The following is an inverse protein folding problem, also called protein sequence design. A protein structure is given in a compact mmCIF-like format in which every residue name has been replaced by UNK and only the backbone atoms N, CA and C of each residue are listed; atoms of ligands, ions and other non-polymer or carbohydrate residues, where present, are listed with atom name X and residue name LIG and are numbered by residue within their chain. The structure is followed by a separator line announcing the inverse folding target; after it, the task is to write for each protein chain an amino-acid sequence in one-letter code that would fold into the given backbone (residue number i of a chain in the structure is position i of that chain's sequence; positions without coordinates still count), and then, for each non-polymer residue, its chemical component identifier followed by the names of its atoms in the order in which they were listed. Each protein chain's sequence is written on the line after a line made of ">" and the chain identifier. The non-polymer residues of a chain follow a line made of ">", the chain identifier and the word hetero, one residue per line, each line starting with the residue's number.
data_IF_948740961307
#
_entry.id   IF_948740961307
#
_cell.length_a   1.000
_cell.length_b   1.000
_cell.length_c   1.000
_cell.angle_alpha   90.00
_cell.angle_beta   90.00
_cell.angle_gamma   90.00
#
_symmetry.space_group_name_H-M   'P 1'
#
loop_
_entity.id
_entity.type
_entity.pdbx_description
1 polymer ?
#
# COMPACT_ATOMS: atom_id res chain seq x y z
N UNK A 1 3.65 17.87 6.56
CA UNK A 1 4.31 17.70 5.73
C UNK A 1 4.98 16.05 6.12
N UNK A 2 4.70 15.42 5.44
CA UNK A 2 5.46 13.80 5.32
C UNK A 2 6.75 13.41 4.76
N UNK A 3 7.92 13.02 5.01
CA UNK A 3 8.80 12.63 5.07
C UNK A 3 9.18 11.18 4.91
N UNK A 4 9.38 11.05 3.38
CA UNK A 4 9.62 9.71 2.73
C UNK A 4 11.11 9.18 2.35
N UNK A 5 11.43 8.16 2.68
CA UNK A 5 13.24 8.04 2.52
C UNK A 5 12.90 7.37 0.94
N UNK A 6 13.43 6.84 0.17
CA UNK A 6 14.11 6.11 -0.84
C UNK A 6 15.19 5.55 -0.59
N UNK A 7 15.65 4.65 0.03
CA UNK A 7 16.91 3.80 0.20
C UNK A 7 17.29 2.89 -0.97
N UNK A 8 18.39 1.69 -0.57
CA UNK A 8 18.71 0.77 -1.74
C UNK A 8 19.80 0.74 -2.05
N UNK A 9 20.74 -0.19 -2.53
CA UNK A 9 22.14 0.11 -2.86
C UNK A 9 22.39 0.74 -4.60
N UNK A 10 23.26 0.55 -4.62
CA UNK A 10 23.63 1.74 -6.17
C UNK A 10 23.04 0.93 -7.72
N UNK A 11 22.76 1.49 -8.20
CA UNK A 11 21.78 1.81 -9.18
C UNK A 11 20.52 0.44 -9.20
N UNK A 12 19.61 0.77 -8.30
CA UNK A 12 18.34 0.66 -7.41
C UNK A 12 17.55 2.00 -8.27
N UNK A 13 17.99 2.99 -8.73
CA UNK A 13 17.01 3.56 -9.47
C UNK A 13 17.03 4.99 -8.61
N UNK A 14 17.46 5.41 -7.54
CA UNK A 14 16.77 6.50 -7.07
C UNK A 14 17.01 7.79 -7.36
N UNK A 15 17.85 7.94 -8.04
CA UNK A 15 17.59 9.44 -8.22
C UNK A 15 16.54 9.74 -9.73
N UNK A 16 16.48 8.61 -10.64
CA UNK A 16 15.39 8.78 -11.44
C UNK A 16 14.12 8.88 -10.75
N UNK A 17 13.80 7.86 -10.28
CA UNK A 17 12.70 7.28 -9.34
C UNK A 17 12.17 8.36 -8.57
N UNK A 18 12.83 9.25 -8.18
CA UNK A 18 12.34 10.57 -7.24
C UNK A 18 12.13 11.72 -7.94
N UNK A 19 12.99 11.90 -9.75
CA UNK A 19 11.98 12.64 -10.40
C UNK A 19 11.18 12.36 -11.27
N UNK A 20 10.70 11.08 -11.61
CA UNK A 20 9.20 10.74 -11.82
C UNK A 20 8.04 10.65 -11.02
N UNK A 21 8.31 10.06 -9.72
CA UNK A 21 7.68 10.17 -8.68
C UNK A 21 7.37 11.78 -8.20
N UNK A 22 8.37 12.59 -8.28
CA UNK A 22 7.98 14.56 -8.05
C UNK A 22 6.18 14.65 -9.38
N UNK A 23 6.96 14.23 -10.04
CA UNK A 23 5.82 14.78 -11.63
C UNK A 23 4.74 14.18 -11.62
N UNK A 24 4.58 12.81 -11.01
CA UNK A 24 3.33 11.43 -10.96
C UNK A 24 2.76 11.97 -9.69
N UNK A 25 3.00 12.55 -8.45
CA UNK A 25 2.67 12.89 -7.72
C UNK A 25 1.98 15.14 -7.63
N UNK A 26 2.43 15.24 -7.48
CA UNK A 26 2.65 17.00 -8.21
C UNK A 26 1.15 16.84 -9.17
N UNK A 27 0.92 15.94 -10.57
CA UNK A 27 0.11 15.77 -11.54
C UNK A 27 -1.06 14.79 -10.94
N UNK A 28 -1.71 14.73 -9.79
CA UNK A 28 -2.57 14.20 -8.30
C UNK A 28 -2.38 15.33 -7.68
N UNK A 29 -2.11 16.54 -7.74
CA UNK A 29 -2.10 18.02 -6.50
C UNK A 29 -1.31 17.76 -5.31
N UNK A 30 0.07 16.68 -5.33
CA UNK A 30 0.50 16.73 -3.99
C UNK A 30 1.98 17.99 -4.42
N UNK A 31 1.94 18.96 -3.77
CA UNK A 31 3.31 19.80 -3.18
C UNK A 31 3.98 18.91 -3.04
N UNK A 32 5.22 18.23 -3.66
CA UNK A 32 6.39 17.51 -3.37
C UNK A 32 7.62 18.36 -3.57
N UNK A 33 8.70 18.34 -2.03
CA UNK A 33 9.94 18.68 -2.25
C UNK A 33 11.13 17.13 -2.54
N UNK A 34 12.01 17.49 -3.44
CA UNK A 34 12.61 16.15 -3.61
C UNK A 34 14.41 16.93 -2.17
N UNK A 35 14.57 16.09 -1.78
CA UNK A 35 16.09 16.48 -0.81
C UNK A 35 16.93 15.24 -1.53
N UNK A 36 17.91 15.61 -2.43
CA UNK A 36 19.02 15.47 -2.90
C UNK A 36 19.79 15.03 -2.03
N UNK A 37 20.78 13.59 -1.80
CA UNK A 37 21.87 13.19 -1.07
C UNK A 37 23.00 13.84 -1.52
N UNK A 38 23.25 14.58 -0.17
CA UNK A 38 24.41 15.34 0.72
C UNK A 38 25.76 15.06 0.42
N UNK A 39 25.93 13.65 -0.31
CA UNK A 39 27.53 12.97 -0.11
C UNK A 39 27.88 13.43 -1.76
N UNK A 40 26.97 13.84 -2.51
CA UNK A 40 27.91 14.00 -3.70
C UNK A 40 28.04 15.78 -3.49
N UNK A 41 27.45 16.31 -2.76
CA UNK A 41 28.00 17.85 -2.72
C UNK A 41 28.98 17.93 -1.77
N UNK A 42 29.23 16.94 -0.65
CA UNK A 42 30.14 16.49 -0.14
C UNK A 42 31.92 16.34 -0.42
N UNK A 43 31.93 15.77 -1.75
CA UNK A 43 32.55 15.08 -2.94
C UNK A 43 32.52 16.34 -3.84
N UNK A 44 32.00 17.22 -4.37
CA UNK A 44 32.30 18.07 -5.07
C UNK A 44 32.97 19.17 -4.48
N UNK A 45 32.71 19.12 -3.11
CA UNK A 45 33.40 20.61 -2.16
C UNK A 45 35.11 20.12 -1.62
N UNK A 46 35.55 18.78 -2.42
CA UNK A 46 36.91 18.14 -2.39
C UNK A 46 36.90 17.61 -1.09
N UNK A 47 35.69 17.35 -0.78
CA UNK A 47 36.12 16.11 0.93
C UNK A 47 35.56 14.66 0.28
N UNK A 48 36.78 14.18 0.99
CA UNK A 48 36.82 12.91 0.24
C UNK A 48 37.07 11.96 1.54
N UNK A 49 36.73 10.48 1.64
CA UNK A 49 37.28 9.24 2.44
C UNK A 49 38.70 9.36 2.31
N UNK A 50 38.87 9.08 1.92
CA UNK A 50 40.69 8.78 1.39
C UNK A 50 41.34 10.27 2.34
N UNK A 51 40.51 11.25 1.79
CA UNK A 51 41.84 12.58 2.92
C UNK A 51 41.44 12.58 4.22
N UNK A 52 40.13 12.40 4.82
CA UNK A 52 39.55 12.77 6.22
C UNK A 52 39.33 11.38 6.60
N UNK A 53 39.31 10.59 6.19
CA UNK A 53 38.93 8.47 7.35
C UNK A 53 37.42 8.77 6.48
N UNK A 54 37.11 7.57 7.00
CA UNK A 54 35.68 7.34 6.38
C UNK A 54 34.40 7.73 7.61
N UNK A 55 35.23 7.49 8.82
CA UNK A 55 34.44 8.29 9.92
C UNK A 55 34.14 9.44 9.69
N UNK A 56 35.06 10.30 9.66
CA UNK A 56 34.99 11.62 9.50
C UNK A 56 34.19 12.14 8.03
N UNK A 57 33.82 11.14 7.09
CA UNK A 57 33.29 11.34 5.60
C UNK A 57 31.94 11.12 5.93
N UNK A 58 31.39 10.23 6.35
CA UNK A 58 30.53 9.72 6.91
C UNK A 58 29.54 10.75 8.00
N UNK A 59 30.19 11.07 8.81
CA UNK A 59 29.61 12.13 10.12
C UNK A 59 29.77 13.63 9.22
N UNK A 60 30.48 14.39 8.37
CA UNK A 60 29.87 15.55 7.47
C UNK A 60 28.93 15.40 6.99
N UNK A 61 28.91 13.75 5.93
CA UNK A 61 27.51 13.70 5.52
C UNK A 61 26.40 13.78 6.38
N UNK A 62 26.29 13.35 7.49
CA UNK A 62 25.35 13.15 8.72
C UNK A 62 24.96 14.24 9.39
N UNK A 63 25.83 15.16 9.56
CA UNK A 63 25.78 16.45 10.18
C UNK A 63 24.74 17.67 9.51
N UNK A 64 25.47 17.72 8.03
CA UNK A 64 24.77 18.31 6.73
C UNK A 64 23.21 17.66 6.99
N UNK A 65 23.02 16.61 6.64
CA UNK A 65 21.67 15.94 6.37
C UNK A 65 20.95 16.21 7.25
N UNK A 66 20.94 16.31 8.44
CA UNK A 66 20.46 16.16 9.37
C UNK A 66 19.64 17.64 9.65
N UNK A 67 20.97 18.69 9.19
CA UNK A 67 20.72 19.98 9.70
C UNK A 67 20.09 21.13 8.48
N UNK A 68 19.86 20.09 7.28
CA UNK A 68 19.54 21.00 6.50
C UNK A 68 17.92 20.16 6.04
N UNK A 69 17.57 18.84 6.90
CA UNK A 69 16.40 18.44 6.87
C UNK A 69 15.88 18.78 8.02
N UNK A 70 16.23 20.03 9.04
CA UNK A 70 15.72 20.37 10.42
C UNK A 70 15.64 21.78 9.57
N UNK A 71 16.01 22.25 8.39
CA UNK A 71 15.73 23.49 7.93
C UNK A 71 14.55 23.32 6.82
N UNK A 72 13.63 21.94 6.48
CA UNK A 72 12.52 22.03 5.45
C UNK A 72 11.47 22.39 6.32
N UNK A 73 10.73 23.59 5.75
CA UNK A 73 9.95 24.00 5.96
C UNK A 73 8.43 23.50 5.79
N UNK A 74 7.49 23.77 6.25
CA UNK A 74 6.09 22.88 5.96
C UNK A 74 5.12 23.46 5.16
N UNK A 75 5.80 24.01 4.27
CA UNK A 75 5.04 24.49 3.10
C UNK A 75 4.71 23.41 2.02
N UNK A 76 5.20 21.94 2.18
CA UNK A 76 4.64 21.02 1.14
C UNK A 76 4.34 19.71 1.83
N UNK A 77 3.56 19.07 1.12
CA UNK A 77 2.36 18.08 1.62
C UNK A 77 4.01 16.98 1.71
N UNK A 78 4.39 16.74 1.05
CA UNK A 78 5.78 15.60 1.25
C UNK A 78 6.95 15.99 0.43
N UNK A 79 8.24 15.59 1.68
CA UNK A 79 9.58 15.33 0.80
C UNK A 79 9.91 14.18 0.78
N UNK A 80 10.27 13.80 -0.45
CA UNK A 80 11.27 12.67 -1.05
C UNK A 80 12.63 12.89 -0.65
N UNK A 81 13.08 11.99 0.14
CA UNK A 81 14.21 11.84 0.59
C UNK A 81 15.63 10.84 -0.34
N UNK A 82 16.42 11.31 -1.24
CA UNK A 82 17.62 9.68 -1.86
C UNK A 82 18.29 10.07 -0.27
N UNK A 83 17.96 8.93 0.45
CA UNK A 83 18.25 8.29 1.55
C UNK A 83 18.00 9.07 2.79
N UNK A 84 18.08 8.49 4.36
CA UNK A 84 17.46 8.71 5.41
C UNK A 84 19.05 8.22 6.37
N UNK A 85 19.42 9.49 7.50
CA UNK A 85 20.09 9.14 8.09
C UNK A 85 20.78 7.58 8.88
N UNK A 86 20.08 7.04 8.76
CA UNK A 86 19.88 5.66 9.23
C UNK A 86 20.93 4.75 8.09
N UNK A 87 20.61 5.24 7.01
CA UNK A 87 22.12 4.20 5.72
C UNK A 87 23.23 4.67 5.97
N UNK A 88 23.47 5.46 7.08
CA UNK A 88 25.20 5.45 7.64
C UNK A 88 25.42 3.87 7.97
N UNK A 89 24.17 3.35 8.76
CA UNK A 89 24.38 1.95 9.46
C UNK A 89 25.06 0.96 8.60
N UNK A 90 25.28 1.08 7.15
CA UNK A 90 25.40 0.15 6.04
C UNK A 90 26.63 0.32 5.74
N UNK A 91 27.11 1.66 5.77
CA UNK A 91 28.73 2.28 5.49
C UNK A 91 29.72 2.61 6.81
N UNK A 92 29.32 2.42 7.74
CA UNK A 92 30.15 2.22 9.20
C UNK A 92 30.14 1.11 9.75
N UNK A 93 31.02 0.45 10.57
CA UNK A 93 31.13 -0.38 11.63
C UNK A 93 30.31 0.17 12.87
N UNK A 94 29.80 -0.87 13.53
CA UNK A 94 29.04 -0.64 13.80
C UNK A 94 29.27 0.23 15.34
N UNK A 95 30.55 -0.34 15.96
CA UNK A 95 31.24 1.19 16.84
C UNK A 95 31.23 2.47 16.43
N UNK A 96 31.45 2.27 15.23
CA UNK A 96 31.60 3.96 14.48
C UNK A 96 30.01 4.74 14.26
N UNK A 97 29.23 3.47 14.13
CA UNK A 97 27.90 3.73 14.10
C UNK A 97 27.52 4.58 15.71
N UNK A 98 27.46 3.87 16.46
CA UNK A 98 27.19 4.09 17.92
C UNK A 98 27.69 5.29 18.56
N UNK A 99 28.89 5.63 18.28
CA UNK A 99 29.89 6.87 18.29
C UNK A 99 29.34 7.70 17.84
N UNK A 100 28.87 7.67 16.67
CA UNK A 100 28.56 8.78 15.72
C UNK A 100 26.92 9.37 16.69
N UNK A 101 26.42 8.34 17.06
CA UNK A 101 24.88 8.67 17.37
C UNK A 101 24.63 9.35 18.95
N UNK A 102 25.93 9.30 19.30
CA UNK A 102 26.49 9.33 20.36
C UNK A 102 26.91 11.31 20.68
N UNK A 103 28.11 11.56 19.46
CA UNK A 103 28.48 12.36 19.39
C UNK A 103 27.38 13.34 19.02
N UNK A 104 26.02 13.03 18.09
CA UNK A 104 25.53 14.33 17.10
C UNK A 104 23.77 14.05 18.36
N UNK A 105 24.12 13.18 19.57
CA UNK A 105 23.38 13.14 20.46
C UNK A 105 21.64 13.03 20.37
N UNK A 106 21.69 11.88 19.24
CA UNK A 106 20.37 11.13 18.46
C UNK A 106 20.78 9.90 19.57
N UNK A 107 19.27 9.32 19.56
CA UNK A 107 18.83 8.01 19.52
C UNK A 107 18.66 6.91 18.05
N UNK A 108 18.98 5.75 17.94
CA UNK A 108 18.50 5.11 16.99
C UNK A 108 17.00 5.35 16.33
N UNK A 109 16.16 4.94 17.76
CA UNK A 109 14.61 5.31 17.45
C UNK A 109 13.90 6.40 16.91
N UNK A 110 14.97 7.49 17.47
CA UNK A 110 14.63 9.33 17.27
C UNK A 110 15.36 9.60 15.83
N UNK A 111 15.81 8.45 15.34
CA UNK A 111 16.11 8.92 13.88
C UNK A 111 15.12 8.02 13.12
N UNK A 112 14.44 6.86 13.72
CA UNK A 112 13.01 6.06 12.95
C UNK A 112 12.06 6.82 12.44
N UNK A 113 11.79 7.46 13.64
CA UNK A 113 10.94 8.57 14.23
C UNK A 113 10.64 9.93 13.34
N UNK A 114 11.96 10.29 12.88
CA UNK A 114 12.50 11.23 11.53
C UNK A 114 11.52 11.24 10.56
N UNK A 115 11.32 9.86 9.85
CA UNK A 115 10.44 9.67 8.65
C UNK A 115 9.09 8.55 8.76
N UNK A 116 8.38 9.35 7.90
CA UNK A 116 7.04 8.51 8.53
C UNK A 116 7.11 7.39 6.98
N UNK A 117 7.74 7.16 6.31
CA UNK A 117 7.89 6.27 5.58
C UNK A 117 9.33 5.74 4.71
N UNK A 118 9.17 4.33 4.47
CA UNK A 118 10.94 4.15 3.96
C UNK A 118 10.50 3.02 2.92
N UNK A 119 10.87 3.29 1.49
CA UNK A 119 10.78 2.42 0.50
C UNK A 119 12.53 2.18 0.03
N UNK A 120 12.70 0.83 0.17
CA UNK A 120 13.64 0.16 0.40
C UNK A 120 13.81 -0.53 -0.99
N UNK A 121 14.26 -0.18 -2.28
CA UNK A 121 14.66 -0.34 -3.79
C UNK A 121 15.73 -1.34 -3.43
N UNK A 122 15.21 -2.72 -4.56
CA UNK A 122 15.95 -3.60 -4.73
C UNK A 122 16.78 -2.79 -6.04
N UNK A 123 17.98 -3.44 -6.00
CA UNK A 123 18.78 -3.42 -7.23
C UNK A 123 18.47 -4.46 -8.34
N UNK A 124 18.70 -3.47 -9.65
CA UNK A 124 18.39 -3.38 -11.19
C UNK A 124 19.49 -4.93 -11.31
N UNK A 125 20.60 -5.25 -10.81
CA UNK A 125 21.03 -6.49 -10.71
C UNK A 125 20.40 -7.64 -10.72
N UNK A 126 19.43 -7.77 -9.94
CA UNK A 126 18.46 -8.66 -9.09
C UNK A 126 17.71 -9.58 -10.38
N UNK A 127 17.56 -8.31 -11.36
CA UNK A 127 16.73 -8.99 -12.92
C UNK A 127 17.63 -8.81 -13.98
N UNK A 128 18.91 -8.71 -13.70
CA UNK A 128 20.10 -8.72 -14.86
C UNK A 128 20.16 -7.31 -15.41
N UNK A 129 19.35 -6.58 -15.23
CA UNK A 129 19.74 -4.85 -15.80
C UNK A 129 20.57 -3.88 -15.09
N UNK A 130 22.08 -4.61 -15.13
CA UNK A 130 23.06 -3.60 -14.14
C UNK A 130 23.75 -2.76 -15.67
N UNK A 131 23.01 -1.57 -15.33
CA UNK A 131 24.16 -0.63 -16.21
C UNK A 131 24.79 0.50 -15.57
N UNK A 132 26.28 0.30 -16.27
CA UNK A 132 27.02 0.83 -15.30
C UNK A 132 26.96 3.07 -15.81
N UNK A 133 26.11 2.93 -16.61
CA UNK A 133 26.22 3.91 -17.56
C UNK A 133 26.18 5.31 -16.64
N UNK A 134 25.53 5.72 -15.26
CA UNK A 134 24.88 7.29 -14.88
C UNK A 134 26.60 7.28 -14.05
N UNK A 135 27.65 6.53 -13.25
CA UNK A 135 28.48 6.77 -12.85
C UNK A 135 30.26 6.53 -12.76
N UNK A 136 30.90 7.18 -13.43
CA UNK A 136 32.10 6.69 -13.60
C UNK A 136 32.81 6.40 -12.67
N UNK A 137 32.65 6.40 -11.37
CA UNK A 137 33.84 5.88 -10.43
C UNK A 137 33.22 4.84 -9.12
N UNK A 138 32.29 3.71 -9.72
CA UNK A 138 31.74 2.64 -9.09
C UNK A 138 32.65 0.96 -9.55
N UNK A 139 33.17 0.77 -8.40
CA UNK A 139 34.10 -0.46 -9.00
C UNK A 139 33.39 -1.94 -8.30
N UNK A 140 31.97 -2.08 -8.12
CA UNK A 140 31.31 -2.78 -7.37
C UNK A 140 30.71 -4.08 -7.92
N UNK A 141 31.08 -5.41 -7.71
CA UNK A 141 30.56 -6.59 -8.31
C UNK A 141 29.25 -7.12 -8.29
N UNK A 142 28.25 -7.80 -9.52
CA UNK A 142 26.98 -7.63 -9.02
C UNK A 142 26.71 -8.42 -7.83
N UNK A 143 27.17 -9.26 -7.23
CA UNK A 143 26.93 -9.78 -5.69
C UNK A 143 27.50 -8.76 -4.65
N UNK A 144 28.06 -7.74 -4.80
CA UNK A 144 28.36 -6.60 -3.57
C UNK A 144 26.85 -6.27 -3.53
N UNK A 145 26.29 -5.23 -4.81
CA UNK A 145 25.02 -5.09 -4.54
C UNK A 145 24.16 -5.24 -4.31
N UNK A 146 23.78 -6.92 -4.09
CA UNK A 146 22.88 -7.67 -3.83
C UNK A 146 22.94 -7.68 -2.23
N UNK A 147 24.67 -7.44 -2.12
CA UNK A 147 24.35 -8.19 -0.22
C UNK A 147 24.69 -6.46 0.32
N UNK A 148 24.94 -5.39 0.13
CA UNK A 148 24.07 -4.38 0.30
C UNK A 148 22.51 -3.91 0.20
N UNK A 149 21.79 -4.11 -0.79
CA UNK A 149 20.25 -4.35 -0.56
C UNK A 149 19.83 -4.99 0.85
N UNK A 150 20.47 -6.24 0.60
CA UNK A 150 20.27 -7.46 1.92
C UNK A 150 20.45 -6.34 3.71
N UNK A 151 21.42 -5.25 3.44
CA UNK A 151 21.88 -4.83 4.63
C UNK A 151 21.15 -3.37 4.70
N UNK A 152 20.25 -3.27 3.45
CA UNK A 152 19.00 -2.17 3.74
C UNK A 152 18.35 -2.27 4.28
N UNK A 153 17.75 -3.56 3.74
CA UNK A 153 16.51 -4.39 4.28
C UNK A 153 16.78 -4.68 5.48
N UNK A 154 18.20 -5.12 6.59
CA UNK A 154 18.19 -5.39 7.90
C UNK A 154 17.89 -3.94 8.54
N UNK A 155 18.86 -3.34 7.97
CA UNK A 155 18.80 -1.43 8.43
C UNK A 155 17.60 -1.13 8.56
N UNK A 156 16.61 -1.09 7.69
CA UNK A 156 15.61 -0.30 8.34
C UNK A 156 14.09 -1.38 8.27
N UNK A 157 14.42 -2.91 8.49
CA UNK A 157 13.19 -3.76 8.83
C UNK A 157 12.62 -3.07 10.03
N UNK A 158 13.25 -2.22 10.74
CA UNK A 158 12.58 -1.77 12.30
C UNK A 158 11.74 -0.96 12.24
N UNK A 159 11.39 -0.06 10.92
CA UNK A 159 10.39 0.97 10.94
C UNK A 159 9.23 0.59 10.30
N UNK A 160 8.25 0.95 10.94
CA UNK A 160 7.10 0.23 10.99
C UNK A 160 6.01 0.16 9.71
N UNK A 161 6.83 1.55 8.99
CA UNK A 161 6.24 1.91 7.47
C UNK A 161 7.09 1.57 6.51
N UNK A 162 8.09 0.86 6.38
CA UNK A 162 9.40 -0.05 5.74
C UNK A 162 8.59 -0.52 4.35
N UNK A 163 8.56 -0.35 3.58
CA UNK A 163 8.21 -1.27 2.10
C UNK A 163 9.44 -1.36 1.09
N UNK A 164 9.46 -3.21 1.07
CA UNK A 164 10.29 -3.05 0.05
C UNK A 164 9.63 -3.03 -1.53
N UNK A 165 10.32 -2.76 -2.38
CA UNK A 165 10.25 -2.08 -3.63
C UNK A 165 11.21 -3.19 -4.52
N UNK A 166 10.35 -4.51 -5.02
CA UNK A 166 11.21 -5.07 -5.78
C UNK A 166 12.25 -4.56 -7.17
N UNK A 167 12.98 -4.97 -7.98
CA UNK A 167 12.96 -4.44 -9.16
C UNK A 167 12.09 -5.22 -10.31
N UNK A 168 11.97 -4.45 -10.99
CA UNK A 168 10.77 -5.13 -12.57
C UNK A 168 11.68 -4.80 -13.61
N UNK A 169 11.15 -5.48 -14.74
CA UNK A 169 11.65 -5.65 -16.05
C UNK A 169 11.28 -4.34 -16.52
N UNK A 170 10.28 -3.51 -16.36
CA UNK A 170 9.65 -2.53 -16.41
C UNK A 170 9.75 -1.44 -15.44
N UNK A 171 10.63 -0.29 -15.85
CA UNK A 171 11.52 0.71 -14.60
C UNK A 171 9.54 1.41 -14.25
N UNK A 172 9.01 1.86 -15.02
CA UNK A 172 8.00 2.47 -14.59
C UNK A 172 6.96 1.96 -13.94
N UNK A 173 6.80 0.62 -14.20
CA UNK A 173 6.05 -0.33 -13.28
C UNK A 173 6.92 -0.58 -11.67
N UNK A 174 8.05 -0.65 -11.45
CA UNK A 174 8.68 0.20 -10.14
C UNK A 174 8.44 1.41 -9.87
N UNK A 175 8.67 2.40 -10.73
CA UNK A 175 8.07 3.29 -10.08
C UNK A 175 6.77 3.51 -9.95
N UNK A 176 5.10 2.76 -10.50
CA UNK A 176 3.94 2.78 -10.17
C UNK A 176 3.90 2.03 -8.58
N UNK A 177 4.88 1.01 -8.50
CA UNK A 177 4.74 0.61 -7.09
C UNK A 177 5.34 1.73 -5.92
N UNK A 178 6.40 2.31 -6.43
CA UNK A 178 6.82 3.50 -5.30
C UNK A 178 5.22 4.58 -4.98
N UNK A 179 4.79 4.96 -6.08
CA UNK A 179 4.12 5.61 -5.78
C UNK A 179 2.53 5.44 -4.82
N UNK A 180 1.87 3.74 -5.45
CA UNK A 180 1.20 3.35 -4.41
C UNK A 180 1.35 3.73 -2.90
N UNK A 181 2.97 2.86 -2.65
CA UNK A 181 3.51 3.17 -1.25
C UNK A 181 3.55 4.21 -0.68
N UNK A 182 3.73 5.58 -1.09
CA UNK A 182 3.46 6.93 -0.55
C UNK A 182 2.30 7.14 -0.67
N UNK A 183 1.53 6.60 -1.68
CA UNK A 183 0.22 7.06 -1.69
C UNK A 183 -0.84 6.59 -0.27
N UNK A 184 -0.24 5.18 -0.09
CA UNK A 184 -1.03 4.59 1.35
C UNK A 184 -0.36 4.98 2.51
N UNK A 185 1.09 5.58 2.29
CA UNK A 185 2.00 5.86 3.98
C UNK A 185 0.83 7.80 3.65
N UNK A 186 0.36 7.90 3.22
CA UNK A 186 -0.34 9.33 3.01
C UNK A 186 -1.51 9.13 3.85
N UNK A 187 -2.08 7.90 3.35
CA UNK A 187 -3.95 7.75 3.49
C UNK A 187 -4.67 8.40 2.41
N UNK A 188 -4.12 8.34 1.28
CA UNK A 188 -4.77 8.60 -0.58
C UNK A 188 -5.14 7.77 -1.08
N UNK A 189 -6.53 7.49 -1.43
CA UNK A 189 -6.72 6.24 -2.23
C UNK A 189 -7.05 6.90 -3.86
N UNK A 190 -6.54 6.83 -4.49
CA UNK A 190 -6.89 6.82 -5.98
C UNK A 190 -7.84 6.08 -6.39
N UNK A 191 -8.70 5.74 -7.09
CA UNK A 191 -9.61 5.16 -7.87
C UNK A 191 -9.65 5.56 -9.45
N UNK A 192 -10.12 4.42 -10.41
CA UNK A 192 -10.10 4.66 -12.04
C UNK A 192 -11.39 5.33 -11.76
N UNK A 193 -11.62 6.21 -12.75
CA UNK A 193 -13.13 7.02 -13.37
C UNK A 193 -13.51 5.88 -13.88
N UNK A 194 -14.58 5.60 -14.33
CA UNK A 194 -15.49 4.10 -15.22
C UNK A 194 -16.56 4.86 -16.02
N UNK A 195 -16.77 4.34 -17.22
CA UNK A 195 -17.88 4.35 -17.37
C UNK A 195 -19.46 3.25 -16.79
N UNK A 196 -20.36 3.33 -17.61
CA UNK A 196 -21.81 3.03 -17.56
C UNK A 196 -21.42 0.97 -16.82
N UNK A 197 -19.89 0.19 -17.51
CA UNK A 197 -19.97 -0.92 -18.07
C UNK A 197 -19.01 -1.36 -17.00
N UNK A 198 -18.46 -0.44 -16.13
CA UNK A 198 -17.22 -1.00 -15.53
C UNK A 198 -16.10 -0.40 -15.84
N UNK A 199 -15.84 0.24 -17.11
CA UNK A 199 -14.42 0.31 -18.18
C UNK A 199 -13.80 1.49 -17.81
N UNK A 200 -12.69 1.26 -17.18
CA UNK A 200 -11.41 2.88 -16.51
C UNK A 200 -11.40 3.89 -18.10
N UNK A 201 -12.22 4.84 -17.59
CA UNK A 201 -11.87 5.99 -19.01
C UNK A 201 -10.55 6.50 -18.71
N UNK A 202 -9.27 6.00 -18.77
CA UNK A 202 -7.93 6.88 -18.44
C UNK A 202 -7.96 8.11 -16.96
N UNK A 203 -9.19 8.34 -17.08
CA UNK A 203 -9.11 9.64 -15.63
C UNK A 203 -8.83 8.64 -13.98
N UNK A 204 -8.44 9.57 -13.32
CA UNK A 204 -8.40 9.13 -11.63
C UNK A 204 -9.27 10.14 -11.20
N UNK A 205 -9.26 10.03 -9.56
CA UNK A 205 -10.17 10.31 -8.82
C UNK A 205 -9.58 9.85 -7.55
N UNK A 206 -9.60 10.97 -6.26
CA UNK A 206 -9.27 10.66 -4.79
C UNK A 206 -10.76 9.99 -4.56
N UNK A 207 -10.47 8.87 -3.98
CA UNK A 207 -11.91 8.41 -3.02
C UNK A 207 -12.71 9.24 -2.52
N UNK A 208 -12.42 9.94 -1.44
CA UNK A 208 -13.21 11.03 -0.75
C UNK A 208 -14.11 11.68 -2.10
N UNK A 209 -13.14 12.29 -2.81
CA UNK A 209 -13.77 13.14 -3.55
C UNK A 209 -14.93 12.70 -4.75
N UNK A 210 -14.39 11.12 -5.07
CA UNK A 210 -15.73 10.59 -6.14
C UNK A 210 -16.86 10.31 -5.30
N UNK A 211 -16.84 10.37 -3.47
CA UNK A 211 -17.92 10.00 -3.26
C UNK A 211 -19.02 11.01 -2.55
N UNK A 212 -17.85 11.86 -2.77
CA UNK A 212 -18.24 13.86 -2.24
C UNK A 212 -19.31 14.00 -3.60
N UNK A 213 -18.41 13.84 -4.98
CA UNK A 213 -19.36 14.04 -6.42
C UNK A 213 -19.96 13.15 -6.76
N UNK A 214 -20.19 11.74 -6.46
CA UNK A 214 -21.09 10.66 -7.16
C UNK A 214 -20.40 10.91 -8.56
N UNK A 215 -18.93 10.39 -8.51
CA UNK A 215 -18.14 9.90 -9.41
C UNK A 215 -18.23 8.47 -9.44
N UNK A 216 -18.41 7.82 -10.56
CA UNK A 216 -18.58 6.25 -10.72
C UNK A 216 -16.88 6.02 -10.67
N UNK A 217 -16.93 4.61 -10.38
CA UNK A 217 -15.96 3.63 -9.72
C UNK A 217 -15.82 2.64 -9.59
N UNK A 218 -14.86 1.44 -9.45
CA UNK A 218 -15.27 0.13 -9.06
C UNK A 218 -14.64 -0.14 -7.70
N UNK A 219 -15.64 -1.45 -7.07
CA UNK A 219 -14.91 -2.27 -6.25
C UNK A 219 -15.44 -3.81 -6.56
N UNK A 220 -14.78 -4.72 -5.82
CA UNK A 220 -14.79 -5.93 -5.64
C UNK A 220 -15.12 -6.53 -4.70
N UNK A 221 -16.28 -7.02 -4.53
CA UNK A 221 -17.11 -8.11 -3.59
C UNK A 221 -16.72 -9.63 -3.64
N UNK A 222 -16.39 -10.19 -2.12
CA UNK A 222 -16.30 -11.56 -2.20
C UNK A 222 -17.47 -12.19 -1.12
N UNK A 223 -17.92 -12.75 -1.75
CA UNK A 223 -18.81 -13.79 -0.44
C UNK A 223 -17.69 -15.54 -0.53
N UNK A 224 -17.76 -15.51 0.75
CA UNK A 224 -17.28 -17.04 1.48
C UNK A 224 -18.13 -17.81 1.52
N UNK A 225 -18.51 -18.90 1.17
CA UNK A 225 -19.23 -19.86 1.57
C UNK A 225 -18.45 -21.53 1.73
N UNK A 226 -19.59 -21.95 2.49
CA UNK A 226 -18.60 -23.54 3.01
C UNK A 226 -19.70 -24.51 3.10
N UNK A 227 -19.83 -25.85 2.92
CA UNK A 227 -20.68 -26.80 3.15
C UNK A 227 -20.83 -26.98 4.50
N UNK A 228 -21.65 -27.30 5.08
CA UNK A 228 -21.64 -27.85 6.88
C UNK A 228 -23.14 -28.55 7.30
N UNK A 229 -22.76 -29.48 7.58
CA UNK A 229 -23.47 -30.55 7.97
C UNK A 229 -25.28 -30.11 6.52
N UNK A 230 -24.67 -30.78 5.46
CA UNK A 230 -25.42 -30.71 4.26
C UNK A 230 -25.79 -29.33 4.01
N UNK A 231 -25.78 -28.32 4.90
CA UNK A 231 -26.57 -26.87 4.35
C UNK A 231 -24.99 -26.24 3.90
N UNK A 232 -25.58 -25.08 2.88
CA UNK A 232 -24.57 -23.77 2.59
C UNK A 232 -24.47 -22.94 3.65
N UNK A 233 -23.28 -22.77 3.85
CA UNK A 233 -23.09 -21.52 4.91
C UNK A 233 -22.55 -20.64 4.11
N UNK A 234 -22.91 -19.10 4.61
CA UNK A 234 -22.29 -18.35 4.01
C UNK A 234 -21.93 -17.29 5.07
N UNK A 235 -20.20 -16.64 5.27
CA UNK A 235 -19.72 -15.89 5.86
C UNK A 235 -20.25 -14.28 5.65
N UNK A 236 -20.52 -13.84 6.99
CA UNK A 236 -20.36 -12.03 7.11
C UNK A 236 -19.55 -11.44 7.63
N UNK A 237 -19.30 -10.25 7.72
CA UNK A 237 -18.20 -9.86 8.68
C UNK A 237 -19.73 -9.14 9.14
N UNK A 238 -19.50 -8.59 10.74
CA UNK A 238 -19.87 -7.26 10.97
C UNK A 238 -18.88 -5.62 11.12
N UNK A 239 -19.11 -4.65 10.61
CA UNK A 239 -18.47 -3.84 10.58
C UNK A 239 -18.05 -3.20 11.71
N UNK A 240 -16.79 -2.51 11.96
CA UNK A 240 -15.95 -2.07 12.90
C UNK A 240 -16.98 -0.99 13.58
N UNK A 241 -16.97 -0.69 14.80
CA UNK A 241 -17.27 0.24 15.14
C UNK A 241 -16.88 2.12 15.38
N UNK A 242 -15.81 1.83 14.98
CA UNK A 242 -15.09 2.99 14.26
C UNK A 242 -15.12 3.43 12.70
N UNK A 243 -15.90 3.02 12.08
CA UNK A 243 -16.37 2.99 10.27
C UNK A 243 -17.17 4.44 10.98
N UNK A 244 -16.76 5.09 9.89
CA UNK A 244 -17.59 6.32 9.18
C UNK A 244 -18.83 6.26 8.42
N UNK A 245 -19.06 5.13 8.17
CA UNK A 245 -20.34 4.57 7.47
C UNK A 245 -20.63 3.69 7.68
N UNK A 246 -22.06 3.39 8.52
CA UNK A 246 -22.69 1.70 8.72
C UNK A 246 -21.93 1.06 9.87
N UNK A 247 -21.82 1.26 10.96
CA UNK A 247 -20.62 1.01 12.12
C UNK A 247 -21.63 -0.43 12.59
N UNK A 248 -21.29 -1.43 13.03
CA UNK A 248 -21.73 -2.66 13.68
C UNK A 248 -22.94 -3.19 12.69
N UNK A 249 -23.17 -2.63 11.31
CA UNK A 249 -23.67 -3.47 10.31
C UNK A 249 -23.30 -4.50 10.20
N UNK A 250 -23.92 -5.25 9.65
CA UNK A 250 -23.68 -6.69 9.04
C UNK A 250 -23.28 -6.24 7.00
N UNK A 251 -22.29 -7.34 6.82
CA UNK A 251 -21.93 -6.88 5.47
C UNK A 251 -21.48 -7.94 4.88
N UNK A 252 -21.12 -7.95 3.62
CA UNK A 252 -20.75 -8.76 2.71
C UNK A 252 -19.22 -9.57 3.23
N UNK A 253 -18.83 -10.51 2.69
CA UNK A 253 -17.37 -11.47 3.93
C UNK A 253 -16.04 -10.34 3.35
N UNK A 254 -16.03 -9.56 2.48
CA UNK A 254 -15.49 -8.78 1.87
C UNK A 254 -15.33 -8.05 1.18
N UNK A 255 -15.37 -6.42 1.00
CA UNK A 255 -15.55 -5.56 -0.29
C UNK A 255 -14.03 -4.05 -0.26
N UNK A 256 -14.38 -4.62 -1.26
CA UNK A 256 -12.95 -2.80 -1.37
C UNK A 256 -12.95 -2.12 -2.42
N UNK A 257 -12.76 -0.85 -2.29
CA UNK A 257 -12.23 -0.52 -3.63
C UNK A 257 -10.85 -0.73 -4.56
N UNK A 258 -11.17 -0.72 -5.50
CA UNK A 258 -10.09 -1.04 -6.70
C UNK A 258 -9.05 0.00 -6.90
N UNK A 259 -7.83 0.31 -6.76
CA UNK A 259 -6.60 1.10 -6.60
C UNK A 259 -6.72 1.41 -8.10
N UNK A 260 -6.18 2.69 -8.39
CA UNK A 260 -5.86 2.98 -10.34
C UNK A 260 -5.23 2.05 -10.25
N UNK A 261 -5.60 1.49 -11.73
CA UNK A 261 -4.19 0.70 -12.34
C UNK A 261 -4.85 -0.89 -12.04
N UNK A 262 -5.43 -1.24 -11.04
CA UNK A 262 -5.51 -2.54 -10.46
C UNK A 262 -6.66 -3.10 -10.92
N UNK A 263 -6.99 -4.95 -11.43
CA UNK A 263 -8.12 -5.30 -11.94
C UNK A 263 -9.07 -5.57 -10.62
N UNK A 264 -10.26 -6.36 -10.91
CA UNK A 264 -11.38 -6.64 -9.76
C UNK A 264 -10.37 -8.10 -9.21
N UNK A 265 -9.53 -8.97 -9.78
CA UNK A 265 -9.23 -10.40 -9.21
C UNK A 265 -8.35 -9.91 -8.25
N UNK A 266 -7.19 -9.02 -8.77
CA UNK A 266 -6.09 -8.74 -7.87
C UNK A 266 -6.62 -8.12 -6.43
N UNK A 267 -7.69 -7.45 -6.69
CA UNK A 267 -8.09 -6.29 -5.74
C UNK A 267 -9.20 -7.60 -4.77
N UNK A 268 -9.76 -8.14 -5.20
CA UNK A 268 -10.58 -9.09 -4.57
C UNK A 268 -9.64 -10.34 -3.56
N UNK A 269 -8.88 -10.38 -3.92
CA UNK A 269 -7.55 -11.44 -2.98
C UNK A 269 -6.90 -10.46 -2.32
N UNK A 270 -6.32 -9.03 -2.40
CA UNK A 270 -5.83 -8.31 -1.78
C UNK A 270 -6.96 -7.72 -0.16
N UNK A 271 -7.95 -7.35 -1.29
CA UNK A 271 -9.09 -6.90 0.61
C UNK A 271 -9.24 -8.02 1.08
N UNK A 272 -9.40 -9.51 0.78
CA UNK A 272 -9.78 -10.82 1.47
C UNK A 272 -8.68 -11.42 2.35
N UNK A 273 -7.34 -11.12 1.99
CA UNK A 273 -6.01 -10.85 2.67
C UNK A 273 -5.65 -9.85 3.53
N UNK A 274 -6.55 -8.82 3.52
CA UNK A 274 -6.14 -7.79 4.60
C UNK A 274 -7.36 -7.61 5.93
N UNK A 275 -8.62 -7.76 5.35
CA UNK A 275 -9.59 -7.86 6.40
C UNK A 275 -10.10 -9.23 7.17
N UNK A 276 -9.25 -10.17 6.34
CA UNK A 276 -10.07 -11.08 6.82
C UNK A 276 -8.23 -12.32 7.03
N UNK A 277 -7.14 -12.08 6.23
CA UNK A 277 -5.88 -12.62 6.73
C UNK A 277 -5.84 -14.18 5.87
N UNK A 278 -7.16 -14.08 4.96
CA UNK A 278 -7.51 -15.44 4.05
C UNK A 278 -6.20 -14.83 2.68
N UNK A 279 -5.27 -15.86 2.05
CA UNK A 279 -4.74 -16.19 0.84
C UNK A 279 -5.36 -16.88 -0.02
N UNK A 280 -6.02 -16.31 -1.52
CA UNK A 280 -6.43 -16.67 -2.49
C UNK A 280 -5.78 -16.68 -3.47
N UNK A 281 -6.22 -17.72 -4.64
CA UNK A 281 -5.63 -17.46 -5.77
C UNK A 281 -6.67 -16.79 -6.48
N UNK A 282 -6.23 -16.37 -8.01
CA UNK A 282 -7.29 -16.00 -8.95
C UNK A 282 -8.14 -17.79 -9.40
N UNK A 283 -7.88 -18.81 -9.35
CA UNK A 283 -8.75 -19.81 -9.63
C UNK A 283 -9.59 -19.98 -8.31
N UNK A 284 -9.83 -19.94 -7.55
CA UNK A 284 -10.54 -19.78 -6.41
C UNK A 284 -11.65 -18.36 -6.24
N UNK A 285 -11.60 -17.78 -7.60
CA UNK A 285 -12.60 -16.40 -7.56
C UNK A 285 -13.66 -16.94 -9.03
N UNK A 286 -15.16 -17.12 -8.08
CA UNK A 286 -15.98 -17.64 -9.21
C UNK A 286 -16.74 -16.61 -9.41
N UNK A 287 -16.77 -16.03 -10.51
CA UNK A 287 -17.11 -14.56 -10.99
C UNK A 287 -19.03 -15.00 -10.57
N UNK A 288 -19.63 -13.76 -10.07
CA UNK A 288 -21.10 -14.29 -9.99
C UNK A 288 -21.79 -13.02 -10.91
N UNK A 289 -20.87 -12.13 -11.49
CA UNK A 289 -21.38 -10.90 -12.39
C UNK A 289 -21.31 -9.94 -12.15
N UNK A 290 -21.47 -8.75 -12.33
CA UNK A 290 -21.08 -6.86 -12.09
C UNK A 290 -22.58 -6.77 -11.62
N UNK A 291 -22.78 -5.76 -10.39
CA UNK A 291 -23.76 -5.10 -9.91
C UNK A 291 -23.44 -3.78 -9.89
N UNK A 292 -24.48 -2.99 -10.19
CA UNK A 292 -24.33 -1.24 -10.10
C UNK A 292 -24.86 -0.73 -8.80
N UNK A 293 -24.18 -0.13 -8.30
CA UNK A 293 -24.73 0.85 -6.95
C UNK A 293 -25.00 2.15 -7.44
N UNK A 294 -26.17 2.74 -7.33
CA UNK A 294 -26.45 3.89 -6.53
C UNK A 294 -27.21 4.19 -5.78
N UNK A 295 -26.05 5.12 -4.35
CA UNK A 295 -26.89 5.46 -2.95
C UNK A 295 -26.25 6.77 -2.74
N UNK A 296 -27.44 7.09 -2.38
CA UNK A 296 -27.21 8.84 -1.90
C UNK A 296 -27.39 8.94 -0.26
N UNK A 297 -26.35 9.21 0.53
CA UNK A 297 -26.76 9.78 1.73
C UNK A 297 -26.56 10.99 2.45
N UNK A 298 -25.90 11.03 4.12
CA UNK A 298 -25.28 12.74 4.42
C UNK A 298 -24.88 11.52 5.78
N UNK A 299 -23.68 11.73 5.54
CA UNK A 299 -22.47 11.23 6.80
C UNK A 299 -21.74 12.87 7.28
N UNK A 300 -22.04 12.76 8.66
CA UNK A 300 -21.26 13.85 9.60
C UNK A 300 -21.46 15.49 8.79
N UNK A 301 -22.87 16.08 8.20
CA UNK A 301 -23.38 17.25 7.20
C UNK A 301 -22.93 16.79 6.21
N UNK A 302 -21.85 15.85 5.37
CA UNK A 302 -21.39 15.85 4.23
C UNK A 302 -22.11 14.81 3.43
N UNK A 303 -22.70 15.45 1.84
CA UNK A 303 -23.37 14.66 0.72
C UNK A 303 -21.87 13.27 0.55
N UNK A 304 -22.77 12.62 0.54
CA UNK A 304 -22.24 11.10 0.16
C UNK A 304 -23.18 10.28 -1.04
N UNK A 305 -22.26 10.39 -1.93
CA UNK A 305 -23.29 9.80 -3.48
C UNK A 305 -22.16 8.62 -3.82
N UNK A 306 -22.59 7.13 -3.42
CA UNK A 306 -21.96 6.27 -3.76
C UNK A 306 -22.66 5.83 -5.55
N UNK A 307 -21.34 5.32 -5.97
CA UNK A 307 -21.80 5.60 -7.63
C UNK A 307 -20.38 4.09 -7.76
N UNK A 308 -20.83 2.96 -7.70
CA UNK A 308 -20.36 1.90 -8.06
C UNK A 308 -20.60 0.78 -9.37
N UNK A 309 -19.46 0.27 -9.63
CA UNK A 309 -19.38 -0.97 -10.55
C UNK A 309 -19.11 -2.07 -9.91
N UNK A 310 -19.45 -2.72 -9.00
CA UNK A 310 -19.36 -3.64 -8.14
C UNK A 310 -18.83 -5.71 -9.17
N UNK A 311 -17.81 -5.85 -9.13
CA UNK A 311 -17.62 -7.22 -9.17
C UNK A 311 -17.89 -8.17 -8.68
N UNK A 312 -18.97 -9.39 -8.38
CA UNK A 312 -19.16 -10.10 -8.00
C UNK A 312 -18.69 -12.05 -7.66
N UNK A 313 -17.99 -11.72 -6.42
CA UNK A 313 -17.22 -12.73 -6.74
C UNK A 313 -17.43 -14.05 -5.40
N UNK A 314 -17.71 -15.35 -5.48
CA UNK A 314 -18.01 -16.23 -4.52
C UNK A 314 -17.23 -17.42 -4.75
N UNK A 315 -16.51 -17.80 -3.64
CA UNK A 315 -15.22 -18.43 -2.95
C UNK A 315 -15.47 -19.39 -2.15
N UNK A 316 -15.23 -21.09 -2.04
CA UNK A 316 -15.94 -22.07 -0.87
C UNK A 316 -14.18 -22.06 -0.54
N UNK A 317 -14.42 -22.04 1.10
CA UNK A 317 -13.58 -22.31 1.82
C UNK A 317 -13.84 -22.74 3.36
N UNK A 318 -13.74 -23.64 3.00
CA UNK A 318 -13.83 -24.67 4.76
C UNK A 318 -13.05 -24.17 6.05
N UNK A 319 -13.30 -23.37 6.33
CA UNK A 319 -12.32 -22.53 7.46
C UNK A 319 -13.38 -22.46 8.39
N UNK A 320 -12.76 -22.99 10.01
CA UNK A 320 -12.91 -22.39 11.55
C UNK A 320 -12.68 -21.00 11.65
N UNK A 321 -13.81 -20.35 12.62
CA UNK A 321 -13.43 -18.70 12.92
C UNK A 321 -12.59 -18.47 13.24
N UNK A 322 -11.73 -19.68 13.96
CA UNK A 322 -10.30 -19.10 14.31
C UNK A 322 -9.14 -19.21 13.58
N UNK A 323 -9.41 -19.22 12.45
CA UNK A 323 -8.49 -19.30 11.11
C UNK A 323 -8.33 -17.69 10.41
N UNK A 324 -9.01 -17.23 10.93
CA UNK A 324 -9.87 -15.58 10.25
C UNK A 324 -8.13 -15.06 10.73
N UNK A 325 -7.80 -14.16 10.26
CA UNK A 325 -6.93 -13.46 11.23
C UNK A 325 -7.74 -11.44 10.97
N UNK A 326 -8.49 -11.63 11.68
CA UNK A 326 -9.77 -9.91 11.77
C UNK A 326 -9.28 -8.94 11.82
N UNK A 327 -8.80 -7.70 10.91
CA UNK A 327 -8.77 -6.36 10.78
C UNK A 327 -9.30 -5.56 11.68
N UNK A 328 -8.96 -5.32 13.34
CA UNK A 328 -9.49 -4.58 14.22
C UNK A 328 -9.89 -3.38 13.49
N UNK A 329 -8.89 -2.32 12.89
CA UNK A 329 -9.47 -1.30 12.38
C UNK A 329 -10.47 -0.83 11.34
N UNK A 330 -10.21 -2.04 10.68
CA UNK A 330 -11.78 -2.45 9.63
C UNK A 330 -13.63 -3.36 10.24
N UNK A 331 -12.69 -3.98 10.85
CA UNK A 331 -13.95 -4.92 10.96
C UNK A 331 -14.15 -5.48 12.86
N UNK A 332 -15.53 -6.00 13.79
CA UNK A 332 -15.59 -6.00 14.87
C UNK A 332 -15.20 -7.35 14.74
N UNK A 333 -15.91 -8.26 14.25
CA UNK A 333 -15.98 -9.72 14.14
C UNK A 333 -16.46 -10.33 12.51
N UNK A 334 -16.33 -11.63 12.35
CA UNK A 334 -17.09 -12.76 11.50
C UNK A 334 -17.96 -13.54 12.25
N UNK A 335 -18.98 -14.28 11.07
CA UNK A 335 -19.86 -14.94 11.74
C UNK A 335 -20.24 -15.95 10.28
N UNK A 336 -20.88 -17.21 10.88
CA UNK A 336 -21.62 -17.96 9.53
C UNK A 336 -22.77 -17.98 9.66
N UNK A 337 -23.78 -17.72 8.85
CA UNK A 337 -24.99 -17.71 8.66
C UNK A 337 -25.48 -19.11 7.48
N UNK A 338 -26.39 -20.02 8.36
CA UNK A 338 -27.00 -20.25 6.57
C UNK A 338 -27.43 -19.74 6.28
N UNK A 339 -27.25 -19.68 4.63
CA UNK A 339 -27.31 -18.81 3.35
C UNK A 339 -29.08 -18.58 3.14
N UNK A 340 -30.16 -18.94 3.85
CA UNK A 340 -31.40 -18.99 3.46
C UNK A 340 -31.90 -18.53 4.62
N UNK A 341 -31.14 -18.51 5.43
CA UNK A 341 -31.32 -17.77 6.88
C UNK A 341 -31.26 -16.63 6.69
N UNK A 342 -30.00 -16.16 6.21
CA UNK A 342 -29.31 -14.89 6.20
C UNK A 342 -30.57 -14.31 4.99
N UNK A 343 -30.65 -15.06 3.40
CA UNK A 343 -31.44 -14.32 2.74
C UNK A 343 -32.80 -13.98 3.39
N UNK A 344 -33.48 -14.38 4.13
CA UNK A 344 -34.81 -14.26 4.93
C UNK A 344 -34.56 -13.16 5.52
N UNK A 345 -33.06 -13.19 6.71
CA UNK A 345 -33.22 -12.12 7.65
C UNK A 345 -33.02 -10.65 6.62
N UNK A 346 -32.16 -10.36 5.59
CA UNK A 346 -31.66 -9.32 4.71
C UNK A 346 -33.13 -9.01 4.40
N UNK A 347 -34.48 -9.79 3.65
CA UNK A 347 -35.58 -9.85 2.82
C UNK A 347 -36.62 -8.61 4.14
N UNK A 348 -36.62 -9.39 5.18
CA UNK A 348 -37.37 -9.12 6.63
C UNK A 348 -36.67 -8.06 7.26
N UNK A 349 -35.38 -7.58 6.75
CA UNK A 349 -34.60 -6.29 7.47
C UNK A 349 -34.71 -6.58 9.19
N UNK A 350 -34.74 -8.06 9.65
CA UNK A 350 -34.44 -8.61 11.10
C UNK A 350 -33.58 -8.14 11.56
N UNK A 351 -32.07 -7.74 10.80
CA UNK A 351 -31.01 -7.77 11.16
C UNK A 351 -30.51 -6.39 11.08
N UNK A 352 -29.69 -5.61 11.60
CA UNK A 352 -28.74 -4.28 10.89
C UNK A 352 -27.69 -5.02 10.25
N UNK A 353 -28.06 -4.67 8.75
CA UNK A 353 -27.48 -4.85 7.80
C UNK A 353 -26.69 -4.09 6.74
N UNK A 354 -25.99 -4.28 5.93
CA UNK A 354 -25.77 -2.87 4.62
C UNK A 354 -26.24 -4.51 3.11
N UNK A 355 -26.19 -5.12 3.60
CA UNK A 355 -26.04 -6.29 2.52
C UNK A 355 -27.50 -6.08 1.38
N UNK A 356 -27.49 -6.21 0.02
CA UNK A 356 -28.14 -6.01 -1.11
C UNK A 356 -28.86 -7.24 -1.08
N UNK A 357 -30.43 -7.43 -1.62
CA UNK A 357 -30.66 -8.70 -1.29
C UNK A 357 -30.38 -9.24 -2.99
N UNK A 358 -30.37 -8.40 -3.91
CA UNK A 358 -29.70 -8.42 -5.16
C UNK A 358 -28.71 -9.16 -5.62
N UNK A 359 -27.69 -9.16 -4.84
CA UNK A 359 -26.23 -9.30 -4.30
C UNK A 359 -26.08 -10.95 -4.39
N UNK A 360 -27.20 -10.90 -2.76
CA UNK A 360 -27.13 -12.59 -2.39
C UNK A 360 -27.78 -13.10 -3.46
N UNK A 361 -28.77 -12.99 -4.06
CA UNK A 361 -29.14 -13.62 -5.12
C UNK A 361 -28.67 -13.84 -6.26
N UNK A 362 -27.45 -13.47 -6.27
CA UNK A 362 -26.71 -13.68 -7.69
C UNK A 362 -26.15 -14.74 -7.68
N UNK A 363 -25.39 -14.83 -5.52
CA UNK A 363 -23.96 -15.63 -5.21
C UNK A 363 -25.17 -17.22 -5.53
N UNK A 364 -26.38 -16.53 -4.24
CA UNK A 364 -27.09 -18.04 -4.43
C UNK A 364 -27.31 -18.81 -6.04
N UNK A 365 -27.41 -18.02 -6.70
CA UNK A 365 -27.55 -18.24 -8.60
C UNK A 365 -26.28 -19.47 -8.58
N UNK A 366 -25.26 -18.59 -8.56
CA UNK A 366 -24.00 -19.45 -8.80
C UNK A 366 -23.39 -20.71 -7.99
N UNK A 367 -23.98 -20.69 -7.16
CA UNK A 367 -23.98 -21.69 -5.58
C UNK A 367 -24.88 -23.10 -6.25
N UNK A 368 -26.31 -22.81 -7.02
CA UNK A 368 -26.54 -23.45 -7.09
C UNK A 368 -26.84 -24.04 -9.07
N UNK A 369 -25.39 -23.40 -9.65
CA UNK A 369 -24.88 -24.34 -10.67
C UNK A 369 -24.15 -25.10 -10.13
N UNK A 370 -23.89 -25.31 -9.37
CA UNK A 370 -23.15 -26.43 -9.08
C UNK A 370 -21.38 -26.45 -9.67
N UNK A 371 -21.29 -24.86 -9.57
CA UNK A 371 -19.99 -24.73 -9.92
C UNK A 371 -18.50 -24.87 -8.42
N UNK A 372 -19.51 -24.74 -7.51
CA UNK A 372 -18.17 -24.98 -5.91
C UNK A 372 -18.42 -26.14 -5.03
N UNK A 373 -19.60 -27.14 -5.18
CA UNK A 373 -19.55 -28.15 -4.44
C UNK A 373 -19.62 -29.51 -5.69
#
# INVERSE_FOLDING_TARGET
>A
MKKIVLTGGPCAGKTTALLMLKKRLEKKGLHVVLFSEIASQVLQENIHPNKIGLYEFQKEIFERQKREEDKLCEQCDLVLLDRGLIDHKAYLPKEMFELLLKEEEVTLDSLYDRYNGVLILQSGASVGKYRKETNRVRLEEKDEALKIDEEFVKVWSRHPHSVRIEAKEIFDEKVARMEQAILNELGIEFLDVVDENGKPTGAIVEREYAHQKGIWHRTSHVWIVRKCMDKVQILVQQRARNKSSFPLCFDISSAGHIPTGSGFIESAIRECQEELGISLEACDLHECGLRTVVWDDSFFEKTFHDRQISKVFVVNKDLSIGQFKVQKEELDHVEWFDLEELMKAVRDNSIIHCIALEELNMVANTIKKDILF
#
